data_IF_189452608141
#
_entry.id   IF_189452608141
#
_cell.length_a   1.000
_cell.length_b   1.000
_cell.length_c   1.000
_cell.angle_alpha   90.00
_cell.angle_beta   90.00
_cell.angle_gamma   90.00
#
_symmetry.space_group_name_H-M   'P 1'
#
loop_
_entity.id
_entity.type
_entity.pdbx_description
1 polymer ?
#
# COMPACT_ATOMS: atom_id res chain seq x y z
N UNK A 1 -1.05 10.94 -16.57
CA UNK A 1 -1.82 11.92 -15.26
C UNK A 1 -1.04 11.49 -14.22
N UNK A 2 0.50 11.28 -13.46
CA UNK A 2 0.51 10.83 -12.52
C UNK A 2 -0.34 11.05 -11.04
N UNK A 3 -1.27 10.51 -10.49
CA UNK A 3 -1.72 10.51 -9.52
C UNK A 3 -1.05 10.72 -8.23
N UNK A 4 -0.18 12.36 -7.68
CA UNK A 4 0.01 12.47 -6.67
C UNK A 4 -1.03 12.50 -5.91
N UNK A 5 -2.54 11.67 -5.62
CA UNK A 5 -3.35 12.34 -4.60
C UNK A 5 -3.41 10.74 -3.51
N UNK A 6 -2.07 10.01 -3.46
CA UNK A 6 -2.27 8.27 -2.78
C UNK A 6 -1.81 8.27 -1.69
N UNK A 7 -0.55 9.23 -1.62
CA UNK A 7 0.61 9.40 -0.23
C UNK A 7 0.05 9.82 0.92
N UNK A 8 -0.09 9.42 1.99
CA UNK A 8 -0.79 10.12 2.85
C UNK A 8 0.57 10.58 4.34
N UNK A 9 1.07 11.18 4.86
CA UNK A 9 2.11 11.74 5.82
C UNK A 9 1.34 11.91 7.20
N UNK A 10 1.53 11.20 7.55
CA UNK A 10 1.24 10.89 9.20
C UNK A 10 2.25 10.74 10.39
N UNK A 11 2.09 11.85 10.89
CA UNK A 11 3.36 11.54 11.99
C UNK A 11 4.84 11.40 11.86
N UNK A 12 4.47 11.90 10.03
CA UNK A 12 6.22 11.68 9.32
C UNK A 12 6.33 10.26 9.26
N UNK A 13 5.34 9.60 8.77
CA UNK A 13 5.22 8.31 8.14
C UNK A 13 4.49 8.07 6.85
N UNK A 14 5.07 8.03 5.86
CA UNK A 14 4.05 7.74 4.19
C UNK A 14 3.09 6.60 4.64
N UNK A 15 2.43 6.35 4.28
CA UNK A 15 1.06 5.69 3.90
C UNK A 15 0.29 5.65 2.61
N UNK A 16 -0.39 4.44 2.00
CA UNK A 16 -0.98 4.57 0.79
C UNK A 16 -2.18 4.10 0.72
N UNK A 17 -3.47 4.42 0.02
CA UNK A 17 -4.33 3.82 0.11
C UNK A 17 -4.39 2.40 -0.45
N UNK A 18 -5.39 1.72 -0.27
CA UNK A 18 -5.54 0.23 -0.92
C UNK A 18 -5.17 0.35 -2.70
N UNK A 19 -6.15 1.88 -3.15
CA UNK A 19 -5.66 1.87 -4.47
C UNK A 19 -5.19 1.99 -5.02
N UNK A 20 -3.84 2.88 -4.53
CA UNK A 20 -2.79 3.30 -4.87
C UNK A 20 -1.59 1.87 -4.54
N UNK A 21 -1.88 1.31 -3.37
CA UNK A 21 -0.80 0.05 -3.17
C UNK A 21 -1.10 -0.78 -4.22
N UNK A 22 -2.26 -1.07 -4.65
CA UNK A 22 -3.00 -1.84 -5.97
C UNK A 22 -1.55 -1.21 -7.37
N UNK A 23 -2.05 0.11 -7.86
CA UNK A 23 -1.46 0.36 -8.68
C UNK A 23 0.23 0.17 -8.70
N UNK A 24 0.87 0.79 -7.31
CA UNK A 24 2.09 0.47 -7.06
C UNK A 24 2.63 -0.89 -7.35
N UNK A 25 1.53 -1.59 -6.10
CA UNK A 25 2.42 -3.07 -6.49
C UNK A 25 2.13 -3.93 -8.08
N UNK A 26 1.46 -3.21 -9.23
CA UNK A 26 0.74 -3.91 -10.15
C UNK A 26 -0.29 -5.36 -9.91
N UNK A 27 -1.29 -5.27 -8.59
CA UNK A 27 -1.63 -5.97 -8.35
C UNK A 27 -3.11 -5.81 -8.20
N UNK A 28 -4.12 -6.69 -8.08
CA UNK A 28 -5.46 -6.20 -8.21
C UNK A 28 -5.43 -5.52 -6.69
N UNK A 29 -6.68 -4.76 -6.30
CA UNK A 29 -7.00 -4.26 -5.48
C UNK A 29 -7.79 -5.00 -4.26
N UNK A 30 -8.34 -6.17 -4.63
CA UNK A 30 -8.47 -7.77 -3.97
C UNK A 30 -7.89 -8.05 -3.42
N UNK A 31 -6.36 -8.52 -4.11
CA UNK A 31 -5.41 -9.04 -3.69
C UNK A 31 -3.92 -8.16 -2.79
N UNK A 32 -4.29 -6.66 -2.31
CA UNK A 32 -4.00 -5.79 -1.60
C UNK A 32 -5.07 -5.92 -0.47
N UNK A 33 -6.15 -6.27 -0.42
CA UNK A 33 -7.37 -6.21 0.76
C UNK A 33 -6.77 -7.34 1.44
N UNK A 34 -6.06 -8.73 0.35
CA UNK A 34 -6.45 -9.95 1.11
C UNK A 34 -4.91 -9.91 1.52
N UNK A 35 -4.00 -9.79 1.23
CA UNK A 35 -2.49 -9.24 2.20
C UNK A 35 -2.55 -8.32 3.56
N UNK A 36 -3.66 -7.05 3.42
CA UNK A 36 -3.89 -6.66 4.50
C UNK A 36 -4.37 -6.99 5.53
N UNK A 37 -5.38 -8.19 4.99
CA UNK A 37 -6.61 -8.93 6.03
C UNK A 37 -5.49 -9.56 6.58
N UNK A 38 -4.59 -10.22 5.92
CA UNK A 38 -3.57 -11.30 6.48
C UNK A 38 -2.53 -10.74 7.40
N UNK A 39 -2.83 -9.86 7.41
CA UNK A 39 -1.54 -8.96 8.34
C UNK A 39 -0.21 -9.27 7.61
N UNK A 40 -0.12 -8.51 6.29
CA UNK A 40 1.32 -8.59 5.73
C UNK A 40 1.56 -6.88 5.74
N UNK A 41 0.96 -5.98 6.06
CA UNK A 41 1.30 -4.98 5.92
C UNK A 41 0.52 -4.22 7.15
N UNK A 42 1.56 -3.72 7.66
CA UNK A 42 1.24 -2.48 9.06
C UNK A 42 0.02 -1.20 8.23
N UNK A 43 -1.08 -0.94 9.24
CA UNK A 43 -1.96 0.33 8.51
C UNK A 43 -2.63 0.99 9.46
N UNK A 44 -2.80 2.18 9.20
CA UNK A 44 -3.60 2.94 9.99
C UNK A 44 -4.91 2.86 9.51
N UNK A 45 -6.02 3.26 9.97
CA UNK A 45 -7.64 3.63 9.61
C UNK A 45 -8.03 5.42 10.06
N UNK A 46 -8.08 6.12 8.79
CA UNK A 46 -8.16 7.28 9.33
C UNK A 46 -10.06 7.30 8.21
N UNK A 47 -11.15 7.59 9.54
CA UNK A 47 -12.42 7.27 8.88
C UNK A 47 -12.60 5.64 8.17
N UNK A 48 -12.76 5.92 7.34
CA UNK A 48 -13.48 5.09 6.13
C UNK A 48 -12.20 4.39 5.00
N UNK A 49 -11.02 5.31 5.35
CA UNK A 49 -10.19 4.67 4.32
C UNK A 49 -8.73 3.92 5.20
N UNK A 50 -8.65 2.96 4.98
CA UNK A 50 -7.50 2.33 5.02
C UNK A 50 -6.21 2.84 4.31
N UNK A 51 -5.15 2.87 5.60
CA UNK A 51 -3.88 3.35 4.86
C UNK A 51 -2.46 2.20 5.46
N UNK A 52 -1.92 1.94 3.82
CA UNK A 52 -1.00 0.90 4.14
C UNK A 52 0.37 1.96 4.48
N UNK A 53 1.60 1.51 4.99
CA UNK A 53 2.65 1.46 5.38
C UNK A 53 3.58 1.52 4.18
N UNK A 54 3.92 2.84 3.43
CA UNK A 54 4.77 3.07 2.20
C UNK A 54 6.00 1.74 2.14
N UNK A 55 6.52 1.75 3.46
CA UNK A 55 7.84 1.45 3.30
C UNK A 55 7.63 -0.11 2.91
N UNK A 56 6.65 -0.32 3.53
CA UNK A 56 6.30 -1.98 3.41
C UNK A 56 5.75 -2.53 2.26
N UNK A 57 4.92 -1.44 1.73
CA UNK A 57 4.68 -1.56 -0.04
C UNK A 57 6.10 -1.71 -0.78
N UNK A 58 6.83 -1.07 -0.93
CA UNK A 58 8.37 -0.67 -1.41
C UNK A 58 9.17 -2.04 -1.19
N UNK A 59 9.56 -2.72 0.03
CA UNK A 59 10.08 -4.16 0.43
C UNK A 59 8.76 -5.18 -0.45
N UNK A 60 8.42 -5.00 -0.59
CA UNK A 60 7.14 -5.96 -1.48
C UNK A 60 7.43 -5.89 -2.49
N UNK A 61 7.37 -4.88 -3.42
CA UNK A 61 7.41 -4.65 -4.84
C UNK A 61 8.88 -4.73 -4.96
N UNK A 62 9.81 -4.72 -4.55
CA UNK A 62 11.56 -5.32 -4.15
C UNK A 62 11.15 -6.80 -4.35
N UNK A 63 10.69 -7.46 -3.43
CA UNK A 63 10.93 -9.14 -3.46
C UNK A 63 9.84 -9.82 -4.75
N UNK A 64 9.04 -8.65 -5.49
CA UNK A 64 8.42 -9.21 -6.19
C UNK A 64 9.08 -9.28 -7.66
N UNK A 65 10.14 -8.05 -7.86
CA UNK A 65 10.59 -7.61 -8.93
C UNK A 65 11.70 -8.66 -8.87
N UNK A 66 12.16 -9.22 -7.56
CA UNK A 66 13.50 -10.34 -7.68
C UNK A 66 12.67 -12.01 -8.01
N UNK A 67 11.90 -12.12 -8.16
CA UNK A 67 11.01 -13.22 -8.68
C UNK A 67 10.54 -13.42 -9.83
N UNK A 68 11.49 -12.39 -10.71
CA UNK A 68 11.49 -11.99 -12.27
C UNK A 68 12.39 -12.21 -13.26
#
# INVERSE_FOLDING_TARGET
>A
MTSKNKIYNVNGTDYMTISGASEYLGVSRAAVYLYWTRGYFSSIRIDKLILIDFNELVARRQRLNNKT
#
